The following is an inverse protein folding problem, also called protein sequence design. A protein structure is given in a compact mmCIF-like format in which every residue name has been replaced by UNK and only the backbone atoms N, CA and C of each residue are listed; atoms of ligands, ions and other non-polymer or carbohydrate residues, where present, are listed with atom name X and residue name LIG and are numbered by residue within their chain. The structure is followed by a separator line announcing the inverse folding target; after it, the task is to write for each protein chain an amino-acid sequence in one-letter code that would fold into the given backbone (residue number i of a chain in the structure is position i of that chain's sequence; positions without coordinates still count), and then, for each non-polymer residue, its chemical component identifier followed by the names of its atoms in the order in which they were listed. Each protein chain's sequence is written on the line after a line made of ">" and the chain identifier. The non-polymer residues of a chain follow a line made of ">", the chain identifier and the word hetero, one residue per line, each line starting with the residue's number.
data_IF_012580376517
#
_entry.id   IF_012580376517
#
_cell.length_a   1.000
_cell.length_b   1.000
_cell.length_c   1.000
_cell.angle_alpha   90.00
_cell.angle_beta   90.00
_cell.angle_gamma   90.00
#
_symmetry.space_group_name_H-M   'P 1'
#
loop_
_entity.id
_entity.type
_entity.pdbx_description
1 polymer ?
#
# COMPACT_ATOMS: atom_id res chain seq x y z
N UNK A 1 0.52 -11.86 40.04
CA UNK A 1 0.26 -13.34 39.38
C UNK A 1 0.84 -13.34 38.15
N UNK A 2 1.41 -13.90 37.85
CA UNK A 2 1.85 -14.59 36.13
C UNK A 2 0.78 -14.47 35.65
N UNK A 3 0.69 -13.84 34.74
CA UNK A 3 -0.33 -13.69 33.39
C UNK A 3 0.04 -14.63 32.68
N UNK A 4 -0.78 -16.08 32.69
CA UNK A 4 -0.98 -16.85 31.40
C UNK A 4 -0.65 -16.09 29.82
N UNK A 5 0.26 -15.80 29.19
CA UNK A 5 0.05 -15.38 27.48
C UNK A 5 -1.24 -16.30 27.31
N UNK A 6 -2.29 -15.32 26.43
CA UNK A 6 -2.97 -16.12 25.52
C UNK A 6 -2.70 -16.53 24.21
N UNK A 7 -3.17 -17.50 23.87
CA UNK A 7 -2.57 -18.09 22.68
C UNK A 7 -3.06 -17.26 21.44
N UNK A 8 -1.73 -17.30 20.95
CA UNK A 8 -1.25 -15.79 20.08
C UNK A 8 -2.28 -16.27 18.63
N UNK A 9 -3.55 -15.92 18.96
CA UNK A 9 -4.60 -15.15 17.57
C UNK A 9 -3.75 -14.26 16.57
N UNK A 10 -3.04 -13.51 17.43
CA UNK A 10 -1.87 -12.27 16.30
C UNK A 10 -0.65 -12.35 16.20
N UNK A 11 -0.21 -13.02 14.60
CA UNK A 11 1.38 -13.09 15.02
C UNK A 11 1.06 -11.73 14.41
N UNK A 12 2.37 -10.90 14.68
CA UNK A 12 2.91 -9.46 14.23
C UNK A 12 3.67 -10.01 13.03
N UNK A 13 2.78 -9.84 11.67
CA UNK A 13 3.69 -10.51 10.70
C UNK A 13 3.86 -8.93 10.16
N UNK A 14 5.78 -8.59 9.65
CA UNK A 14 6.25 -7.53 9.60
C UNK A 14 6.79 -7.83 8.21
N UNK A 15 6.95 -6.94 7.29
CA UNK A 15 7.70 -6.96 5.38
C UNK A 15 9.30 -7.58 5.90
N UNK A 16 9.34 -8.49 5.12
CA UNK A 16 11.20 -9.23 5.73
C UNK A 16 11.96 -7.39 5.22
N UNK A 17 13.23 -7.66 5.81
CA UNK A 17 13.93 -6.65 5.89
C UNK A 17 14.88 -6.64 4.09
N UNK A 18 14.89 -5.48 3.73
CA UNK A 18 15.52 -4.76 2.41
C UNK A 18 17.26 -5.33 2.40
N UNK A 19 17.35 -6.20 2.10
CA UNK A 19 18.83 -6.49 1.57
C UNK A 19 19.59 -5.75 1.04
N UNK A 20 21.07 -5.59 1.19
CA UNK A 20 21.96 -4.67 -0.03
C UNK A 20 21.71 -5.68 -1.23
N UNK A 21 21.60 -7.11 -1.36
CA UNK A 21 21.35 -7.59 -2.28
C UNK A 21 20.16 -7.34 -3.34
N UNK A 22 18.90 -7.20 -2.67
CA UNK A 22 17.81 -7.12 -3.25
C UNK A 22 17.75 -5.26 -3.71
N UNK A 23 18.80 -4.64 -3.28
CA UNK A 23 18.73 -3.30 -3.47
C UNK A 23 19.59 -2.91 -4.86
N UNK A 24 21.05 -3.94 -4.65
CA UNK A 24 21.79 -4.03 -5.91
C UNK A 24 21.06 -4.63 -6.90
N UNK A 25 20.05 -5.83 -6.97
CA UNK A 25 19.11 -6.35 -8.16
C UNK A 25 18.50 -5.22 -8.93
N UNK A 26 17.45 -4.39 -7.89
CA UNK A 26 16.65 -3.46 -8.29
C UNK A 26 17.54 -2.17 -9.03
N UNK A 27 18.80 -1.95 -8.39
CA UNK A 27 19.46 -0.60 -9.00
C UNK A 27 19.92 -1.11 -10.28
N UNK A 28 20.42 -2.59 -10.21
CA UNK A 28 21.11 -3.33 -11.59
C UNK A 28 19.92 -3.54 -12.47
N UNK A 29 18.75 -4.03 -12.42
CA UNK A 29 17.38 -3.78 -13.43
C UNK A 29 17.32 -2.46 -13.62
N UNK A 30 17.06 -1.46 -12.65
CA UNK A 30 16.57 -0.42 -13.42
C UNK A 30 17.78 0.44 -14.07
N UNK A 31 18.83 -0.10 -14.14
CA UNK A 31 20.16 0.71 -15.06
C UNK A 31 20.18 -0.09 -15.91
N UNK A 32 19.57 -1.47 -16.41
CA UNK A 32 19.49 -2.04 -17.59
C UNK A 32 18.24 -1.84 -18.06
N UNK A 33 17.44 -1.44 -17.15
CA UNK A 33 15.35 -0.64 -18.35
C UNK A 33 16.20 0.64 -18.54
N UNK A 34 16.88 1.49 -17.83
CA UNK A 34 16.96 2.76 -18.59
C UNK A 34 18.04 2.85 -19.86
N UNK A 35 18.89 1.81 -20.14
CA UNK A 35 19.93 1.65 -21.20
C UNK A 35 19.17 1.45 -22.26
N UNK A 36 18.22 0.30 -22.17
CA UNK A 36 17.20 -0.28 -22.71
C UNK A 36 16.33 1.03 -23.46
N UNK A 37 15.92 2.09 -22.49
CA UNK A 37 14.65 2.34 -23.05
C UNK A 37 15.78 3.65 -23.78
N UNK A 38 16.91 3.81 -23.56
CA UNK A 38 18.12 5.05 -24.32
C UNK A 38 17.98 4.20 -25.61
N UNK A 39 18.40 3.07 -25.62
CA UNK A 39 18.32 2.28 -27.30
C UNK A 39 17.37 2.54 -28.11
N UNK A 40 15.74 2.24 -27.40
CA UNK A 40 14.82 2.26 -27.64
C UNK A 40 14.18 3.54 -28.26
N UNK A 41 15.17 4.82 -27.78
CA UNK A 41 14.62 6.08 -28.18
C UNK A 41 15.44 6.29 -29.22
N UNK A 42 16.97 6.22 -29.15
CA UNK A 42 17.56 5.78 -30.55
C UNK A 42 17.25 5.19 -31.65
N UNK A 43 16.72 4.23 -31.43
CA UNK A 43 16.06 3.79 -32.68
C UNK A 43 14.76 4.27 -33.27
N UNK A 44 13.95 4.56 -32.28
CA UNK A 44 12.79 5.43 -32.60
C UNK A 44 12.70 6.90 -33.15
N UNK A 45 13.78 7.86 -32.47
CA UNK A 45 14.12 8.88 -33.73
C UNK A 45 14.85 9.00 -35.05
N UNK A 46 14.98 7.43 -35.24
CA UNK A 46 15.52 7.89 -36.74
C UNK A 46 14.94 8.25 -37.41
N UNK A 47 15.19 8.84 -38.71
CA UNK A 47 14.58 9.97 -40.44
C UNK A 47 13.78 8.56 -40.68
N UNK A 48 14.34 7.67 -40.63
CA UNK A 48 13.67 6.47 -41.87
C UNK A 48 11.91 6.08 -41.21
N UNK A 49 12.06 6.59 -39.95
CA UNK A 49 11.05 5.48 -39.29
C UNK A 49 9.65 6.89 -39.32
N UNK A 50 10.05 8.37 -39.66
CA UNK A 50 9.19 9.20 -39.46
C UNK A 50 8.46 9.73 -40.90
N UNK A 51 7.10 8.90 -41.49
CA UNK A 51 6.99 9.37 -42.49
C UNK A 51 5.73 10.44 -42.20
N UNK A 52 4.99 10.90 -41.45
CA UNK A 52 3.90 11.80 -40.97
C UNK A 52 4.43 12.50 -39.82
N UNK A 53 5.40 13.95 -39.82
CA UNK A 53 5.61 14.64 -38.71
C UNK A 53 4.70 14.95 -37.36
N UNK A 54 3.48 15.71 -37.65
CA UNK A 54 2.53 15.80 -36.48
C UNK A 54 1.67 14.76 -36.26
N UNK A 55 1.62 13.91 -36.79
CA UNK A 55 1.36 12.49 -36.42
C UNK A 55 2.38 11.52 -35.56
N UNK A 56 3.30 11.81 -35.92
CA UNK A 56 4.80 11.04 -35.56
C UNK A 56 4.93 11.84 -34.12
N UNK A 57 4.88 13.62 -33.64
CA UNK A 57 4.94 13.63 -32.71
C UNK A 57 4.02 13.61 -31.32
N UNK A 58 2.87 13.36 -31.94
CA UNK A 58 1.35 13.44 -31.49
C UNK A 58 1.68 11.72 -30.50
N UNK A 59 2.35 10.91 -31.29
CA UNK A 59 2.02 9.42 -30.70
C UNK A 59 3.28 9.34 -30.39
N UNK A 60 4.42 10.17 -30.23
CA UNK A 60 5.68 9.81 -29.49
C UNK A 60 5.63 10.58 -28.17
N UNK A 61 4.64 11.63 -28.20
CA UNK A 61 4.15 12.24 -27.10
C UNK A 61 3.35 11.50 -25.83
N UNK A 62 2.21 10.65 -26.04
CA UNK A 62 1.75 9.64 -25.40
C UNK A 62 2.52 8.69 -24.88
N UNK A 63 3.09 7.64 -26.19
CA UNK A 63 4.34 6.29 -25.92
C UNK A 63 5.20 6.76 -24.41
N UNK A 64 6.00 8.12 -24.67
CA UNK A 64 7.58 8.50 -23.97
C UNK A 64 6.55 8.88 -22.75
N UNK A 65 5.17 9.74 -22.64
CA UNK A 65 4.79 9.37 -21.36
C UNK A 65 4.79 8.16 -20.89
N UNK A 66 4.90 7.42 -21.02
CA UNK A 66 4.21 5.73 -20.76
C UNK A 66 5.64 5.65 -19.92
N UNK A 67 6.44 6.12 -21.04
CA UNK A 67 8.14 5.10 -19.92
C UNK A 67 8.52 6.03 -19.27
N UNK A 68 7.98 7.78 -18.95
CA UNK A 68 8.10 8.94 -17.87
C UNK A 68 7.78 8.23 -16.70
N UNK A 69 6.53 7.25 -16.41
CA UNK A 69 5.99 6.92 -15.60
C UNK A 69 6.72 5.80 -15.19
N UNK A 70 6.68 4.98 -15.84
CA UNK A 70 7.96 3.92 -15.31
C UNK A 70 9.29 3.88 -14.89
N UNK A 71 9.83 5.01 -15.17
CA UNK A 71 11.05 5.39 -14.76
C UNK A 71 10.99 6.24 -13.61
N UNK A 72 9.77 6.96 -13.05
CA UNK A 72 9.58 7.52 -12.02
C UNK A 72 9.32 6.24 -10.95
N UNK A 73 8.22 5.55 -11.01
CA UNK A 73 8.21 4.09 -10.70
C UNK A 73 9.21 3.52 -10.23
N UNK A 74 10.48 3.23 -10.71
CA UNK A 74 11.62 2.75 -10.50
C UNK A 74 12.22 3.40 -9.38
N UNK A 75 12.56 5.10 -9.58
CA UNK A 75 12.88 6.11 -8.58
C UNK A 75 12.53 5.88 -7.51
N UNK A 76 11.29 5.59 -7.11
CA UNK A 76 10.35 5.48 -6.05
C UNK A 76 10.51 4.54 -5.03
N UNK A 77 10.66 3.10 -6.10
CA UNK A 77 11.06 1.89 -5.41
C UNK A 77 12.53 1.83 -4.89
N UNK A 78 13.07 2.81 -5.64
CA UNK A 78 14.75 2.67 -5.22
C UNK A 78 15.00 3.42 -3.64
N UNK A 79 14.08 4.75 -3.57
CA UNK A 79 14.04 5.06 -2.68
C UNK A 79 12.79 5.20 -1.82
N UNK A 80 11.80 3.88 -1.31
CA UNK A 80 11.28 3.77 -0.45
C UNK A 80 12.07 2.93 0.75
N UNK A 81 11.61 3.11 1.73
CA UNK A 81 12.68 3.02 3.38
C UNK A 81 11.40 2.53 3.66
N UNK A 82 11.56 1.14 4.59
CA UNK A 82 10.56 0.73 5.93
C UNK A 82 11.07 2.28 6.94
N UNK A 83 9.47 2.34 7.47
CA UNK A 83 10.01 3.44 8.32
C UNK A 83 10.54 2.88 9.76
N UNK A 84 11.81 3.31 10.14
CA UNK A 84 12.55 2.56 11.20
C UNK A 84 12.04 2.40 12.80
N UNK A 85 11.29 3.31 12.71
CA UNK A 85 9.97 3.10 14.09
C UNK A 85 8.68 3.64 13.90
N UNK A 86 8.35 3.09 14.52
CA UNK A 86 6.70 3.66 14.78
C UNK A 86 6.45 4.53 15.54
N UNK A 87 6.21 5.73 15.24
CA UNK A 87 6.35 7.20 16.33
C UNK A 87 5.49 6.56 17.79
N UNK A 88 6.05 6.83 18.56
CA UNK A 88 5.05 7.19 20.15
C UNK A 88 3.96 7.92 19.85
N UNK A 89 3.02 7.49 20.30
CA UNK A 89 1.40 8.56 20.11
C UNK A 89 2.05 9.41 21.05
N UNK A 90 1.35 11.11 21.13
CA UNK A 90 1.47 12.10 22.08
C UNK A 90 0.72 11.14 23.47
N UNK A 91 1.15 11.41 24.55
CA UNK A 91 0.16 11.07 26.01
C UNK A 91 -1.06 12.01 26.03
N UNK A 92 -2.38 11.33 26.19
CA UNK A 92 -3.65 11.74 26.27
C UNK A 92 -4.64 12.13 25.05
N UNK A 93 -4.24 11.51 23.83
CA UNK A 93 -4.66 11.59 22.86
C UNK A 93 -5.98 10.94 22.75
N UNK A 94 -7.17 11.39 22.83
CA UNK A 94 -8.40 10.79 22.41
C UNK A 94 -8.73 9.87 21.20
N UNK A 95 -9.33 8.85 21.16
CA UNK A 95 -8.58 7.62 20.35
C UNK A 95 -10.35 7.28 19.97
N UNK A 96 -10.56 7.27 18.46
CA UNK A 96 -12.10 6.96 18.03
C UNK A 96 -11.98 5.54 16.91
N UNK A 97 -12.40 4.51 17.16
CA UNK A 97 -12.31 3.27 16.92
C UNK A 97 -13.55 2.97 15.68
N UNK A 98 -13.50 3.50 14.49
CA UNK A 98 -14.69 2.92 13.54
C UNK A 98 -14.60 1.40 12.83
N UNK A 99 -15.30 1.07 13.26
CA UNK A 99 -15.90 -0.40 12.14
C UNK A 99 -16.89 0.05 10.86
N UNK A 100 -16.50 -0.32 10.00
CA UNK A 100 -18.01 -0.18 9.07
C UNK A 100 -18.74 -1.64 8.96
N UNK A 101 -19.68 -1.67 8.36
CA UNK A 101 -20.23 -2.77 8.38
C UNK A 101 -20.73 -2.84 6.98
N UNK A 102 -20.57 -4.11 5.55
CA UNK A 102 -20.99 -4.03 4.44
C UNK A 102 -21.95 -5.36 3.96
N UNK A 103 -23.10 -4.86 2.95
CA UNK A 103 -23.92 -6.05 2.77
C UNK A 103 -23.39 -7.06 2.44
N UNK A 104 -23.38 -8.19 3.50
CA UNK A 104 -23.45 -9.61 2.84
C UNK A 104 -21.81 -9.90 3.68
N UNK A 105 -21.15 -9.53 4.72
CA UNK A 105 -20.00 -9.70 5.55
C UNK A 105 -21.18 -10.51 7.07
N UNK A 106 -20.51 -11.49 7.22
CA UNK A 106 -21.13 -12.03 9.08
C UNK A 106 -21.21 -11.84 9.63
N UNK A 107 -22.08 -11.43 10.49
CA UNK A 107 -22.43 -11.27 11.82
C UNK A 107 -20.99 -11.21 12.75
N UNK A 108 -20.86 -12.99 13.22
CA UNK A 108 -19.80 -13.28 13.68
C UNK A 108 -18.19 -12.91 13.17
N UNK A 109 -18.36 -12.04 12.26
CA UNK A 109 -16.84 -11.00 12.15
C UNK A 109 -16.85 -9.90 13.01
N UNK A 110 -17.71 -9.04 13.65
CA UNK A 110 -18.23 -7.57 13.99
C UNK A 110 -17.84 -8.64 15.00
N UNK A 111 -18.45 -9.02 15.57
CA UNK A 111 -18.25 -9.90 17.66
C UNK A 111 -17.36 -10.22 17.59
N UNK A 112 -16.01 -10.77 16.66
CA UNK A 112 -15.15 -10.81 16.86
C UNK A 112 -14.06 -9.72 16.91
N UNK A 113 -14.50 -9.03 16.01
CA UNK A 113 -13.91 -7.59 16.13
C UNK A 113 -14.06 -6.51 17.47
N UNK A 114 -15.36 -6.29 17.27
CA UNK A 114 -15.69 -5.75 19.11
C UNK A 114 -14.95 -6.19 20.08
N UNK A 115 -15.36 -7.56 20.16
CA UNK A 115 -14.63 -8.34 21.70
C UNK A 115 -13.30 -8.25 21.76
N UNK A 116 -12.10 -8.29 20.34
CA UNK A 116 -11.18 -7.59 20.30
C UNK A 116 -10.71 -6.23 20.86
N UNK A 117 -11.70 -5.50 20.28
CA UNK A 117 -11.37 -3.90 20.78
C UNK A 117 -12.07 -3.95 22.38
N UNK A 118 -12.81 -4.61 22.75
CA UNK A 118 -12.99 -4.39 24.62
C UNK A 118 -11.31 -4.69 24.82
N UNK A 119 -10.30 -5.19 23.83
CA UNK A 119 -9.41 -5.97 24.87
C UNK A 119 -8.26 -5.05 24.76
N UNK A 120 -8.74 -3.92 23.90
CA UNK A 120 -7.10 -2.50 23.85
C UNK A 120 -7.08 -1.98 24.96
N UNK A 121 -5.90 -2.04 25.93
CA UNK A 121 -5.14 -1.54 26.90
C UNK A 121 -5.57 0.27 26.68
N UNK A 122 -5.71 1.00 25.82
CA UNK A 122 -5.78 1.88 25.52
C UNK A 122 -6.91 2.93 25.87
N UNK A 123 -7.65 3.85 25.97
CA UNK A 123 -8.46 4.42 26.48
C UNK A 123 -9.06 4.93 25.11
N UNK A 124 -10.28 4.53 24.17
CA UNK A 124 -10.68 4.70 23.14
C UNK A 124 -12.26 4.57 23.37
N UNK A 125 -12.98 5.61 22.30
CA UNK A 125 -14.35 5.12 21.79
C UNK A 125 -14.34 4.28 20.31
N UNK A 126 -15.52 2.88 20.93
CA UNK A 126 -15.96 2.29 19.42
C UNK A 126 -16.85 2.69 18.59
N UNK A 127 -17.25 2.89 17.48
CA UNK A 127 -17.99 3.28 17.03
C UNK A 127 -18.83 2.05 15.59
N UNK A 128 -19.67 1.36 15.67
CA UNK A 128 -20.40 0.58 14.84
C UNK A 128 -21.31 1.14 13.42
N UNK A 129 -20.53 1.40 12.05
CA UNK A 129 -21.15 2.28 11.24
C UNK A 129 -21.95 1.53 10.63
N UNK A 130 -22.72 0.90 11.07
CA UNK A 130 -23.90 0.18 10.03
C UNK A 130 -24.68 0.45 9.22
N UNK A 131 -24.33 -0.21 7.96
CA UNK A 131 -24.68 0.52 6.19
C UNK A 131 -25.40 -0.63 5.59
N UNK A 132 -26.28 -1.71 6.91
CA UNK A 132 -26.63 -3.07 6.15
C UNK A 132 -28.07 -3.00 6.22
N UNK A 133 -28.75 -2.14 7.41
CA UNK A 133 -29.78 -2.04 7.55
C UNK A 133 -30.25 -3.12 8.30
N UNK A 134 -29.68 -4.23 8.79
CA UNK A 134 -29.75 -5.27 9.56
C UNK A 134 -30.01 -5.57 10.90
N UNK A 135 -31.41 -5.49 11.61
CA UNK A 135 -31.31 -5.25 13.08
C UNK A 135 -30.79 -6.31 13.78
N UNK A 136 -29.79 -7.35 13.01
CA UNK A 136 -28.97 -7.50 13.93
C UNK A 136 -27.54 -7.30 14.66
N UNK A 137 -27.11 -6.45 13.72
CA UNK A 137 -26.11 -5.02 13.67
C UNK A 137 -26.72 -4.00 14.81
N UNK A 138 -27.65 -3.20 15.08
CA UNK A 138 -28.32 -2.45 15.73
C UNK A 138 -27.82 -3.37 17.73
N UNK A 139 -28.23 -4.39 17.56
CA UNK A 139 -27.78 -5.40 18.76
C UNK A 139 -26.50 -5.04 18.86
N UNK A 140 -25.64 -5.48 18.35
CA UNK A 140 -24.31 -5.40 18.54
C UNK A 140 -23.38 -3.83 18.85
N UNK A 141 -23.81 -3.03 18.63
CA UNK A 141 -24.15 -1.73 18.99
C UNK A 141 -23.77 -0.93 20.02
#
# INVERSE_FOLDING_TARGET
>A
MKRRTQNSMWYFSQSADITNLDRFILLFLSIAGILSIFDLAEWWFRADHILNFPLFVILSTFFWYGFLRTVLIWINYLRIKKPDEVPVPEEGLSVAVFITSAPGEPISMFEKSLYALQKVEYAHNTYLLDSTEDPEFEKLA
#
